data_IF_248156725642
#
_entry.id   IF_248156725642
#
_cell.length_a   1.000
_cell.length_b   1.000
_cell.length_c   1.000
_cell.angle_alpha   90.00
_cell.angle_beta   90.00
_cell.angle_gamma   90.00
#
_symmetry.space_group_name_H-M   'P 1'
#
loop_
_entity.id
_entity.type
_entity.pdbx_description
1 polymer ?
#
# COMPACT_ATOMS: atom_id res chain seq x y z
N UNK A 1 15.69 -16.25 -4.54
CA UNK A 1 15.23 -17.97 -4.15
C UNK A 1 14.31 -17.86 -2.80
N UNK A 2 13.19 -18.53 -2.11
CA UNK A 2 11.55 -18.06 -1.76
C UNK A 2 12.84 -17.76 -0.21
N UNK A 3 13.95 -18.21 0.01
CA UNK A 3 14.55 -18.47 1.35
C UNK A 3 15.50 -17.39 1.80
N UNK A 4 15.18 -16.04 0.53
CA UNK A 4 16.13 -14.97 1.56
C UNK A 4 15.46 -14.16 2.37
N UNK A 5 16.49 -13.86 3.70
CA UNK A 5 16.09 -12.73 4.20
C UNK A 5 15.23 -11.58 4.13
N UNK A 6 14.25 -11.47 4.37
CA UNK A 6 12.88 -10.41 3.97
C UNK A 6 14.02 -8.88 3.77
N UNK A 7 14.79 -8.95 4.69
CA UNK A 7 15.13 -7.39 4.30
C UNK A 7 16.69 -7.03 3.12
N UNK A 8 16.78 -8.07 3.19
CA UNK A 8 18.20 -8.36 1.96
C UNK A 8 17.50 -9.04 0.49
N UNK A 9 16.33 -9.43 0.37
CA UNK A 9 15.63 -10.14 -0.58
C UNK A 9 15.56 -9.10 -1.52
N UNK A 10 16.01 -9.62 -3.15
CA UNK A 10 15.51 -9.09 -4.20
C UNK A 10 14.17 -9.09 -4.55
N UNK A 11 13.52 -10.02 -3.86
CA UNK A 11 11.81 -9.76 -4.04
C UNK A 11 11.88 -8.09 -3.01
N UNK A 12 12.03 -8.09 -2.20
CA UNK A 12 11.36 -6.96 -1.76
C UNK A 12 11.34 -6.01 -2.39
N UNK A 13 12.79 -5.80 -2.86
CA UNK A 13 13.54 -4.87 -3.57
C UNK A 13 12.87 -4.02 -4.63
N UNK A 14 12.64 -5.29 -5.71
CA UNK A 14 11.68 -5.08 -6.65
C UNK A 14 10.40 -4.63 -6.49
N UNK A 15 9.54 -5.45 -5.46
CA UNK A 15 8.19 -5.26 -5.15
C UNK A 15 8.16 -3.29 -4.18
N UNK A 16 8.85 -3.47 -3.51
CA UNK A 16 9.26 -1.99 -3.56
C UNK A 16 9.30 -1.13 -4.68
N UNK A 17 9.94 -0.89 -5.62
CA UNK A 17 10.69 -0.45 -6.45
C UNK A 17 9.57 -0.32 -7.50
N UNK A 18 8.46 -1.49 -8.12
CA UNK A 18 7.21 -1.39 -8.31
C UNK A 18 6.25 -0.54 -7.50
N UNK A 19 5.93 -0.83 -6.37
CA UNK A 19 5.10 0.10 -5.34
C UNK A 19 5.18 1.88 -5.70
N UNK A 20 6.54 2.31 -5.78
CA UNK A 20 7.18 2.96 -5.89
C UNK A 20 7.22 3.95 -6.72
N UNK A 21 6.83 2.92 -8.07
CA UNK A 21 7.25 3.29 -9.79
C UNK A 21 6.02 4.19 -10.11
N UNK A 22 5.61 3.97 -11.11
CA UNK A 22 4.55 4.62 -11.84
C UNK A 22 2.81 4.24 -11.54
N UNK A 23 2.12 5.10 -11.05
CA UNK A 23 0.77 4.81 -10.62
C UNK A 23 -0.65 4.34 -10.87
N UNK A 24 -0.02 2.75 -11.33
CA UNK A 24 -0.25 1.73 -12.11
C UNK A 24 -1.12 0.70 -11.51
N UNK A 25 -1.67 -0.48 -12.74
CA UNK A 25 -1.87 -1.65 -12.29
C UNK A 25 -0.92 -2.40 -11.62
N UNK A 26 0.78 -2.38 -12.31
CA UNK A 26 1.53 -2.91 -11.43
C UNK A 26 2.38 -2.62 -9.80
N UNK A 27 1.82 -1.25 -9.89
CA UNK A 27 2.47 -0.38 -8.24
C UNK A 27 1.45 -1.28 -7.17
N UNK A 28 -0.36 -1.24 -8.04
CA UNK A 28 -1.35 -1.79 -6.82
C UNK A 28 -1.09 -3.04 -7.10
N UNK A 29 -0.63 -4.39 -8.24
CA UNK A 29 -0.05 -5.63 -7.57
C UNK A 29 0.69 -5.99 -6.78
N UNK A 30 2.24 -4.87 -6.95
CA UNK A 30 3.24 -4.94 -5.87
C UNK A 30 3.05 -4.80 -4.21
N UNK A 31 2.22 -3.83 -4.07
CA UNK A 31 1.09 -3.80 -3.22
C UNK A 31 0.34 -4.57 -2.47
N UNK A 32 -0.42 -5.21 -3.30
CA UNK A 32 -0.96 -6.85 -2.67
C UNK A 32 0.02 -7.68 -2.44
N UNK A 33 1.04 -7.59 -3.00
CA UNK A 33 2.02 -8.85 -2.93
C UNK A 33 2.42 -8.68 -1.54
N UNK A 34 3.21 -7.31 -1.75
CA UNK A 34 3.69 -6.65 0.26
C UNK A 34 2.55 -7.23 1.40
N UNK A 35 1.35 -6.72 0.88
CA UNK A 35 0.32 -6.73 2.03
C UNK A 35 0.32 -8.51 1.91
N UNK A 36 0.17 -9.30 1.23
CA UNK A 36 -0.37 -10.64 1.54
C UNK A 36 1.00 -11.53 1.76
N UNK A 37 2.24 -10.96 1.77
CA UNK A 37 3.38 -11.15 2.50
C UNK A 37 3.26 -11.23 4.18
N UNK A 38 2.91 -10.18 4.30
CA UNK A 38 2.99 -9.48 5.73
C UNK A 38 1.88 -10.80 6.56
N UNK A 39 0.61 -10.74 5.99
CA UNK A 39 -0.43 -11.64 6.12
C UNK A 39 0.38 -13.24 6.63
N UNK A 40 1.66 -13.55 5.67
CA UNK A 40 1.71 -15.06 6.06
C UNK A 40 3.48 -15.16 6.80
N UNK A 41 3.90 -13.55 7.08
CA UNK A 41 5.33 -13.87 7.91
C UNK A 41 4.97 -12.56 8.23
N UNK A 42 4.85 -13.21 9.97
CA UNK A 42 4.78 -11.77 10.68
C UNK A 42 5.83 -11.43 10.97
N UNK A 43 7.09 -11.43 10.92
CA UNK A 43 8.13 -10.43 10.85
C UNK A 43 8.38 -9.03 10.16
N UNK A 44 7.51 -8.95 9.15
CA UNK A 44 8.22 -8.73 7.99
C UNK A 44 6.85 -7.33 8.31
N UNK A 45 5.39 -6.89 8.64
CA UNK A 45 4.52 -6.51 8.98
C UNK A 45 4.75 -5.01 9.30
N UNK A 46 5.49 -5.19 10.22
CA UNK A 46 6.14 -3.86 10.42
C UNK A 46 6.27 -2.54 9.58
N UNK A 47 7.20 -3.46 8.52
CA UNK A 47 8.31 -3.03 7.26
C UNK A 47 6.85 -2.58 6.51
N UNK A 48 6.13 -3.72 5.82
CA UNK A 48 5.12 -3.75 5.10
C UNK A 48 4.17 -2.58 5.35
N UNK A 49 3.60 -2.33 6.53
CA UNK A 49 2.90 -1.37 7.06
C UNK A 49 3.49 0.27 6.87
N UNK A 50 4.17 0.36 7.53
CA UNK A 50 5.30 1.09 6.88
C UNK A 50 5.29 2.04 5.19
N UNK A 51 5.56 1.06 4.35
CA UNK A 51 5.74 1.10 3.04
C UNK A 51 4.36 1.45 2.79
N UNK A 52 3.16 0.32 2.63
CA UNK A 52 1.97 1.04 2.33
C UNK A 52 1.64 2.22 2.67
N UNK A 53 1.97 2.73 4.48
CA UNK A 53 1.59 3.87 4.81
C UNK A 53 1.96 5.03 3.88
N UNK A 54 3.26 5.29 4.06
CA UNK A 54 4.33 6.53 3.21
C UNK A 54 3.60 6.28 1.34
N UNK A 55 3.43 5.15 0.83
CA UNK A 55 2.38 5.09 -0.57
C UNK A 55 1.55 5.35 -0.38
N UNK A 56 0.55 5.46 0.36
CA UNK A 56 -0.87 6.13 0.55
C UNK A 56 -0.85 7.65 1.06
N UNK A 57 0.46 8.02 1.84
CA UNK A 57 0.10 9.21 1.76
C UNK A 57 0.46 9.97 0.88
N UNK A 58 1.54 9.66 0.20
CA UNK A 58 2.05 10.14 -1.33
C UNK A 58 0.72 10.17 -2.62
N UNK A 59 -0.03 9.12 -2.75
CA UNK A 59 -1.04 8.93 -3.48
C UNK A 59 -2.27 9.76 -3.52
N UNK A 60 -2.62 10.53 -1.75
CA UNK A 60 -3.16 11.16 -1.25
C UNK A 60 -2.95 12.84 -1.59
N UNK A 61 -1.49 12.85 -1.72
CA UNK A 61 -1.26 14.07 -1.97
C UNK A 61 -1.68 14.05 -3.24
N UNK A 62 -0.75 13.66 -3.78
CA UNK A 62 -1.01 13.80 -5.76
C UNK A 62 -2.37 13.75 -6.26
N UNK A 63 -3.36 12.90 -5.33
CA UNK A 63 -4.89 13.04 -6.16
C UNK A 63 -5.17 14.33 -5.68
N UNK A 64 -4.62 15.89 -5.37
CA UNK A 64 -5.16 16.56 -4.93
C UNK A 64 -4.60 17.72 -6.38
N UNK A 65 -4.11 17.45 -7.17
CA UNK A 65 -3.62 18.05 -8.41
C UNK A 65 -3.62 17.03 -9.45
N UNK A 66 -4.27 15.88 -9.72
CA UNK A 66 -4.36 15.16 -10.95
C UNK A 66 -4.88 13.64 -10.58
N UNK A 67 -5.44 13.40 -11.14
CA UNK A 67 -6.38 12.02 -10.95
C UNK A 67 -5.15 10.53 -10.62
N UNK A 68 -5.53 9.97 -9.51
CA UNK A 68 -4.58 8.64 -8.92
C UNK A 68 -5.26 7.54 -9.36
N UNK A 69 -5.80 6.46 -10.26
CA UNK A 69 -6.73 5.86 -10.43
C UNK A 69 -6.61 4.59 -9.71
N UNK A 70 -4.94 4.63 -8.84
CA UNK A 70 -5.06 3.13 -8.20
C UNK A 70 -5.58 3.59 -6.49
N UNK A 71 -6.04 4.67 -6.16
CA UNK A 71 -5.99 5.44 -4.67
C UNK A 71 -7.21 4.53 -4.29
N UNK A 72 -8.44 4.24 -4.46
CA UNK A 72 -9.27 2.99 -4.36
C UNK A 72 -8.81 2.00 -3.75
N UNK A 73 -8.37 1.42 -4.49
CA UNK A 73 -7.51 -0.34 -3.91
C UNK A 73 -6.52 0.23 -2.98
N UNK A 74 -5.45 1.12 -3.05
CA UNK A 74 -4.53 1.62 -2.58
C UNK A 74 -5.30 1.75 -0.75
N UNK A 75 -6.35 2.27 -0.80
CA UNK A 75 -6.91 2.43 0.44
C UNK A 75 -7.53 1.34 1.44
N UNK A 76 -8.38 0.83 0.37
CA UNK A 76 -8.56 -0.85 0.70
C UNK A 76 -7.47 -1.53 1.63
N UNK A 77 -6.39 -1.63 0.41
CA UNK A 77 -5.12 -2.07 0.88
C UNK A 77 -4.44 -1.39 2.24
N UNK A 78 -4.40 -0.55 2.91
CA UNK A 78 -4.35 0.51 3.72
C UNK A 78 -5.52 -0.49 5.17
N UNK A 79 -6.14 -0.56 4.67
CA UNK A 79 -7.37 -1.35 5.68
C UNK A 79 -6.93 -2.62 5.76
N UNK A 80 -6.46 -3.50 5.07
CA UNK A 80 -6.20 -4.59 5.50
C UNK A 80 -4.91 -5.09 5.33
N UNK A 81 -3.65 -3.94 5.81
CA UNK A 81 -2.37 -4.59 6.10
C UNK A 81 -2.45 -4.86 7.75
N UNK A 82 -1.96 -5.20 8.12
CA UNK A 82 -1.45 -6.17 9.44
C UNK A 82 -0.91 -4.88 10.08
N UNK A 83 -0.79 -4.72 11.55
CA UNK A 83 -0.02 -3.92 12.34
C UNK A 83 0.05 -2.50 11.48
N UNK A 84 -0.89 -2.00 10.50
CA UNK A 84 -0.98 -0.48 10.32
C UNK A 84 -1.69 0.26 11.55
N UNK A 85 -0.84 1.66 11.41
CA UNK A 85 -1.38 2.63 12.75
C UNK A 85 -2.87 2.73 12.46
N UNK A 86 -3.29 3.17 13.75
CA UNK A 86 -5.18 3.41 13.72
C UNK A 86 -5.21 4.69 13.03
N UNK A 87 -4.44 5.43 13.17
CA UNK A 87 -3.91 7.03 12.70
C UNK A 87 -4.46 6.93 10.76
N UNK A 88 -3.74 6.12 10.54
CA UNK A 88 -3.61 5.69 9.18
C UNK A 88 -4.79 4.82 8.57
N UNK A 89 -4.93 3.64 9.16
CA UNK A 89 -6.42 3.33 9.47
C UNK A 89 -7.66 4.37 9.05
N UNK A 90 -7.51 5.09 9.87
CA UNK A 90 -8.72 6.00 10.38
C UNK A 90 -8.50 6.97 9.13
N UNK A 91 -7.90 7.80 8.28
CA UNK A 91 -7.72 8.74 7.08
C UNK A 91 -7.94 7.54 5.77
N UNK A 92 -7.31 6.34 5.84
CA UNK A 92 -7.58 5.60 4.41
C UNK A 92 -9.55 5.85 5.14
N UNK A 93 -10.04 5.22 5.85
CA UNK A 93 -11.52 4.91 6.06
C UNK A 93 -11.85 6.27 5.65
N UNK A 94 -11.90 7.35 6.06
CA UNK A 94 -11.95 8.84 5.56
C UNK A 94 -12.07 8.97 4.02
N UNK A 95 -10.99 8.44 3.68
CA UNK A 95 -10.71 9.30 2.33
C UNK A 95 -11.75 8.05 1.28
N UNK A 96 -11.73 6.10 1.81
CA UNK A 96 -12.88 5.47 0.83
C UNK A 96 -13.99 6.01 0.89
N UNK A 97 -14.69 6.71 1.78
CA UNK A 97 -15.83 7.43 1.94
C UNK A 97 -16.04 8.55 1.33
N UNK A 98 -15.30 9.39 1.23
CA UNK A 98 -15.17 10.32 0.17
C UNK A 98 -15.16 9.68 -1.35
N UNK A 99 -14.24 9.18 -1.81
CA UNK A 99 -13.97 8.52 -3.09
C UNK A 99 -15.96 7.81 -3.06
N UNK A 100 -16.84 7.30 -2.08
CA UNK A 100 -17.66 6.67 -2.75
C UNK A 100 -19.08 7.95 -2.85
N UNK A 101 -18.70 8.93 -2.33
CA UNK A 101 -19.44 10.13 -2.30
C UNK A 101 -19.46 10.90 -3.70
N UNK A 102 -18.16 10.68 -4.23
CA UNK A 102 -18.09 11.16 -5.21
C UNK A 102 -19.07 10.53 -6.35
N UNK A 103 -18.61 9.22 -6.59
CA UNK A 103 -20.00 8.29 -7.42
C UNK A 103 -21.09 8.30 -7.38
N UNK A 104 -22.06 8.85 -6.33
CA UNK A 104 -23.10 8.95 -6.27
C UNK A 104 -23.45 10.29 -6.70
#
# INVERSE_FOLDING_TARGET
>A
RADEPWEASVRRSVLVDLAFGTEDWVADAALFALVATAWLVPDVRDDVAGLVAERFDAAVRAYRTREVTLLRSLTELVLATPRMPGEVKEAAAQRLAALDAERS
#
